data_IF_068330159137
#
_entry.id   IF_068330159137
#
_cell.length_a   1.000
_cell.length_b   1.000
_cell.length_c   1.000
_cell.angle_alpha   90.00
_cell.angle_beta   90.00
_cell.angle_gamma   90.00
#
_symmetry.space_group_name_H-M   'P 1'
#
loop_
_entity.id
_entity.type
_entity.pdbx_description
1 polymer ?
#
# COMPACT_ATOMS: atom_id res chain seq x y z
N UNK A 1 7.34 -19.59 -10.04
CA UNK A 1 6.46 -20.08 -11.08
C UNK A 1 5.86 -21.13 -11.04
N UNK A 2 4.82 -21.32 -11.53
CA UNK A 2 4.40 -22.49 -11.72
C UNK A 2 4.74 -24.04 -12.65
N UNK A 3 4.44 -24.91 -12.12
CA UNK A 3 5.17 -25.97 -13.47
C UNK A 3 4.84 -25.91 -14.49
N UNK A 4 3.50 -25.13 -14.98
CA UNK A 4 3.18 -25.04 -16.77
C UNK A 4 4.22 -23.68 -16.94
N UNK A 5 4.49 -22.89 -16.47
CA UNK A 5 5.42 -21.53 -16.58
C UNK A 5 4.81 -20.33 -16.36
N UNK A 6 3.74 -20.33 -15.30
CA UNK A 6 3.25 -19.45 -15.39
C UNK A 6 4.29 -18.63 -13.85
N UNK A 7 3.94 -17.55 -14.10
CA UNK A 7 4.73 -16.73 -13.44
C UNK A 7 4.02 -15.69 -12.43
N UNK A 8 4.29 -16.03 -10.84
CA UNK A 8 3.57 -15.36 -9.85
C UNK A 8 4.33 -13.93 -9.89
N UNK A 9 3.97 -12.85 -9.28
CA UNK A 9 4.89 -11.08 -9.30
C UNK A 9 3.78 -10.91 -8.46
N UNK A 10 4.86 -10.84 -6.95
CA UNK A 10 4.19 -10.64 -5.61
C UNK A 10 4.45 -8.74 -5.57
N UNK A 11 3.47 -8.30 -5.86
CA UNK A 11 3.25 -6.81 -5.44
C UNK A 11 2.98 -6.55 -4.02
N UNK A 12 4.23 -5.60 -3.72
CA UNK A 12 4.30 -4.97 -2.34
C UNK A 12 3.91 -4.02 -1.84
N UNK A 13 3.34 -3.10 -3.09
CA UNK A 13 2.56 -2.30 -2.90
C UNK A 13 1.17 -2.16 -2.91
N UNK A 14 0.18 -1.60 -1.68
CA UNK A 14 -0.99 -1.64 -1.65
C UNK A 14 -2.17 -0.68 -2.85
N UNK A 15 -3.20 -1.42 -3.87
CA UNK A 15 -3.51 -0.75 -4.45
C UNK A 15 -5.04 -0.21 -3.73
N UNK A 16 -5.28 1.05 -4.28
CA UNK A 16 -6.44 1.83 -3.56
C UNK A 16 -6.65 2.71 -5.15
N UNK A 17 -7.01 2.08 -6.52
CA UNK A 17 -7.44 2.38 -7.31
C UNK A 17 -6.11 2.96 -8.57
N UNK A 18 -5.44 3.36 -7.90
CA UNK A 18 -4.12 4.22 -8.70
C UNK A 18 -3.36 2.89 -9.88
N UNK A 19 -3.49 1.60 -9.91
CA UNK A 19 -2.87 0.93 -10.38
C UNK A 19 -1.81 0.13 -10.22
N UNK A 20 -1.42 0.46 -8.87
CA UNK A 20 0.34 -0.11 -8.48
C UNK A 20 0.46 -1.38 -9.05
N UNK A 21 -0.47 -2.07 -8.85
CA UNK A 21 -0.47 -3.65 -8.45
C UNK A 21 -0.94 -4.11 -9.99
N UNK A 22 -1.11 -3.18 -11.26
CA UNK A 22 -0.42 -3.60 -12.21
C UNK A 22 0.54 -2.87 -12.94
N UNK A 23 1.04 -1.23 -12.28
CA UNK A 23 2.08 -1.07 -12.88
C UNK A 23 3.48 -1.25 -13.04
N UNK A 24 3.97 -2.01 -11.37
CA UNK A 24 5.03 -2.58 -11.18
C UNK A 24 5.07 -3.81 -11.23
N UNK A 25 3.99 -4.52 -11.48
CA UNK A 25 4.29 -5.86 -11.81
C UNK A 25 4.46 -6.02 -13.45
N UNK A 26 4.07 -5.13 -14.68
CA UNK A 26 4.08 -4.93 -15.51
C UNK A 26 5.94 -4.35 -16.07
N UNK A 27 6.29 -3.50 -15.29
CA UNK A 27 7.66 -3.38 -15.47
C UNK A 27 8.43 -4.82 -15.65
N UNK A 28 8.20 -5.69 -14.65
CA UNK A 28 9.40 -7.14 -13.95
C UNK A 28 8.82 -7.91 -15.10
N UNK A 29 7.40 -7.86 -15.80
CA UNK A 29 7.33 -8.61 -16.68
C UNK A 29 7.80 -8.54 -18.00
N UNK A 30 8.06 -7.15 -18.05
CA UNK A 30 8.41 -6.38 -19.54
C UNK A 30 9.98 -6.87 -19.74
N UNK A 31 10.77 -6.70 -18.58
CA UNK A 31 12.16 -6.73 -18.59
C UNK A 31 12.31 -8.77 -18.78
N UNK A 32 11.48 -9.84 -17.89
CA UNK A 32 11.65 -11.05 -18.31
C UNK A 32 11.04 -11.41 -19.05
N UNK A 33 10.54 -10.51 -20.26
CA UNK A 33 9.94 -11.33 -21.64
C UNK A 33 8.54 -11.68 -21.59
N UNK A 34 7.95 -11.80 -20.33
CA UNK A 34 6.56 -12.39 -19.89
C UNK A 34 5.97 -12.30 -20.64
N UNK A 35 4.60 -12.87 -21.28
CA UNK A 35 3.28 -12.84 -21.35
C UNK A 35 2.22 -12.48 -20.30
N UNK A 36 2.06 -11.06 -20.50
CA UNK A 36 1.33 -10.42 -19.67
C UNK A 36 0.13 -11.43 -19.34
N UNK A 37 -0.68 -12.16 -20.44
CA UNK A 37 -2.01 -12.53 -20.07
C UNK A 37 -1.62 -13.91 -19.54
N UNK A 38 -0.67 -14.07 -18.98
CA UNK A 38 0.20 -15.81 -18.47
C UNK A 38 0.48 -14.82 -17.05
N UNK A 39 0.31 -14.00 -16.83
CA UNK A 39 0.97 -13.20 -15.54
C UNK A 39 0.29 -13.38 -14.27
N UNK A 40 0.16 -13.87 -13.33
CA UNK A 40 -0.61 -13.93 -12.17
C UNK A 40 0.35 -12.95 -10.83
N UNK A 41 -1.08 -11.75 -10.50
CA UNK A 41 -0.10 -10.75 -9.74
C UNK A 41 -0.61 -11.32 -8.31
N UNK A 42 0.06 -11.02 -7.20
CA UNK A 42 0.28 -11.84 -5.96
C UNK A 42 0.22 -9.81 -4.91
N UNK A 43 -1.00 -10.26 -4.21
CA UNK A 43 -0.38 -9.70 -3.19
C UNK A 43 0.55 -9.67 -1.94
N UNK A 44 1.58 -9.06 -1.60
CA UNK A 44 2.56 -8.94 -0.80
C UNK A 44 1.33 -8.84 0.97
N UNK A 45 2.04 -10.06 1.77
CA UNK A 45 1.67 -9.60 3.29
C UNK A 45 2.81 -8.61 4.19
N UNK A 46 2.18 -8.32 4.90
CA UNK A 46 2.53 -7.62 5.66
C UNK A 46 3.99 -7.75 6.10
N UNK A 47 4.79 -8.36 5.25
CA UNK A 47 6.57 -9.27 6.18
C UNK A 47 7.74 -8.69 5.40
N UNK A 48 8.73 -8.12 6.22
CA UNK A 48 9.56 -7.43 6.20
C UNK A 48 10.24 -7.93 5.02
N UNK A 49 10.38 -9.57 4.35
CA UNK A 49 11.10 -9.80 3.44
C UNK A 49 10.93 -8.99 2.22
N UNK A 50 9.63 -8.27 1.90
CA UNK A 50 9.26 -7.92 0.55
C UNK A 50 9.62 -6.08 0.65
N UNK A 51 10.46 -5.97 1.62
CA UNK A 51 11.26 -4.51 1.85
C UNK A 51 10.21 -3.64 2.38
N UNK A 52 10.69 -2.53 1.65
CA UNK A 52 9.77 -1.26 2.47
C UNK A 52 7.95 -1.62 1.49
N UNK A 53 7.10 -1.70 2.30
CA UNK A 53 5.73 -1.59 1.53
C UNK A 53 4.73 -0.36 1.80
N UNK A 54 5.44 0.50 2.59
CA UNK A 54 4.97 1.81 2.91
C UNK A 54 4.55 2.83 1.05
N UNK A 55 3.35 2.51 0.75
CA UNK A 55 2.31 3.29 -0.72
C UNK A 55 2.17 4.59 -0.17
N UNK A 56 2.91 5.65 -0.40
CA UNK A 56 2.79 6.87 -0.06
C UNK A 56 3.89 7.73 -0.87
N UNK A 57 3.97 9.28 -0.96
CA UNK A 57 4.53 10.04 -1.76
C UNK A 57 4.82 9.91 -2.79
N UNK A 58 3.80 9.35 -3.52
CA UNK A 58 4.19 9.05 -5.47
C UNK A 58 5.85 8.12 -5.61
N UNK A 59 5.95 7.39 -4.46
CA UNK A 59 7.45 6.76 -4.65
C UNK A 59 7.25 5.52 -4.94
N UNK A 60 6.12 4.42 -5.50
CA UNK A 60 6.24 3.48 -5.47
C UNK A 60 6.84 2.98 -7.03
N UNK A 61 6.66 3.77 -8.33
CA UNK A 61 7.31 3.67 -9.51
C UNK A 61 8.43 4.38 -9.34
N UNK A 62 8.58 5.13 -8.94
CA UNK A 62 10.08 6.22 -8.38
C UNK A 62 11.49 5.46 -7.92
N UNK A 63 10.98 5.09 -7.13
CA UNK A 63 11.79 4.05 -6.00
C UNK A 63 12.08 2.24 -6.37
N UNK A 64 11.06 2.16 -7.11
CA UNK A 64 11.51 0.40 -7.22
C UNK A 64 11.05 0.26 -9.07
N UNK A 65 11.19 1.14 -10.08
CA UNK A 65 11.20 0.39 -11.23
C UNK A 65 12.19 0.46 -11.53
N UNK A 66 13.48 0.38 -11.24
CA UNK A 66 14.85 0.37 -11.34
C UNK A 66 14.78 -1.65 -11.06
N UNK A 67 14.34 -1.67 -9.66
CA UNK A 67 14.49 -2.75 -8.81
C UNK A 67 13.64 -4.13 -9.12
N UNK A 68 12.57 -3.44 -10.07
CA UNK A 68 11.47 -4.00 -10.95
C UNK A 68 12.47 -4.99 -12.11
N UNK A 69 13.02 -4.10 -12.48
CA UNK A 69 13.41 -4.50 -13.97
C UNK A 69 15.06 -5.49 -13.59
N UNK A 70 15.63 -4.83 -12.45
CA UNK A 70 16.81 -6.06 -12.00
C UNK A 70 15.98 -7.27 -11.77
N UNK A 71 14.95 -7.38 -10.83
CA UNK A 71 14.51 -9.00 -11.08
C UNK A 71 13.83 -9.08 -12.07
N UNK A 72 13.68 -8.79 -12.99
CA UNK A 72 13.02 -8.92 -14.50
C UNK A 72 13.87 -9.54 -15.02
N UNK A 73 14.86 -8.94 -15.35
CA UNK A 73 16.15 -9.30 -15.96
C UNK A 73 16.99 -10.18 -15.37
N UNK A 74 16.84 -10.62 -14.44
CA UNK A 74 17.69 -11.84 -13.49
C UNK A 74 16.99 -12.75 -14.12
N UNK A 75 15.87 -12.41 -14.15
CA UNK A 75 15.14 -13.93 -14.26
C UNK A 75 15.30 -14.36 -15.96
N UNK A 76 15.21 -13.18 -16.48
CA UNK A 76 15.25 -13.78 -18.11
C UNK A 76 16.48 -14.56 -18.48
N UNK A 77 17.63 -13.70 -17.46
CA UNK A 77 18.97 -14.25 -18.06
C UNK A 77 18.92 -15.42 -17.43
N UNK A 78 18.42 -16.39 -16.33
CA UNK A 78 18.29 -17.41 -15.83
C UNK A 78 17.39 -18.26 -16.56
N UNK A 79 16.53 -18.30 -17.11
CA UNK A 79 15.78 -18.68 -18.36
C UNK A 79 16.58 -18.85 -19.67
N UNK A 80 17.43 -17.72 -19.63
CA UNK A 80 18.32 -17.61 -21.43
C UNK A 80 19.45 -18.83 -20.80
N UNK A 81 20.04 -18.56 -19.58
CA UNK A 81 21.08 -20.31 -19.18
C UNK A 81 20.51 -21.34 -19.15
N UNK A 82 19.50 -21.76 -18.68
CA UNK A 82 18.74 -22.58 -18.91
C UNK A 82 18.95 -23.53 -20.18
N UNK A 83 18.41 -22.70 -21.23
CA UNK A 83 17.99 -22.68 -22.37
C UNK A 83 19.39 -23.34 -23.06
N UNK A 84 20.30 -22.45 -22.54
CA UNK A 84 21.69 -22.87 -23.54
C UNK A 84 22.20 -24.16 -23.09
N UNK A 85 22.26 -24.41 -21.55
CA UNK A 85 22.15 -25.80 -21.13
C UNK A 85 22.07 -26.16 -21.59
N UNK A 86 20.61 -26.60 -21.81
CA UNK A 86 19.67 -27.82 -22.32
C UNK A 86 20.02 -28.37 -23.90
N UNK A 87 20.92 -26.97 -24.68
CA UNK A 87 20.93 -26.84 -26.01
C UNK A 87 21.98 -27.32 -26.12
N UNK A 88 22.77 -27.03 -25.32
CA UNK A 88 24.39 -27.36 -25.12
C UNK A 88 25.16 -25.94 -26.17
N UNK A 89 24.89 -24.80 -26.14
CA UNK A 89 25.04 -23.36 -26.95
C UNK A 89 25.39 -22.47 -25.75
N UNK A 90 26.16 -21.47 -26.40
CA UNK A 90 26.64 -20.21 -25.74
C UNK A 90 25.24 -19.59 -25.64
N UNK A 91 25.15 -18.84 -24.24
CA UNK A 91 24.02 -18.21 -23.17
C UNK A 91 23.91 -16.60 -24.26
N UNK A 92 24.95 -16.70 -25.14
CA UNK A 92 24.60 -15.21 -26.01
C UNK A 92 24.06 -15.75 -27.01
N UNK A 93 23.83 -16.84 -27.69
CA UNK A 93 23.24 -17.38 -28.83
C UNK A 93 21.28 -17.41 -28.45
N UNK A 94 21.27 -16.85 -27.23
CA UNK A 94 19.97 -17.44 -26.44
C UNK A 94 19.30 -16.36 -26.28
N UNK A 95 17.84 -15.75 -26.72
CA UNK A 95 17.25 -14.92 -26.08
C UNK A 95 15.58 -15.06 -25.86
N UNK A 96 15.46 -14.59 -25.06
CA UNK A 96 13.92 -14.47 -24.20
C UNK A 96 13.30 -13.68 -25.12
N UNK A 97 11.81 -14.05 -25.52
CA UNK A 97 10.82 -13.59 -26.10
C UNK A 97 9.39 -13.91 -25.88
N UNK A 98 8.71 -12.99 -25.47
CA UNK A 98 7.20 -13.20 -24.93
C UNK A 98 6.86 -14.76 -24.78
N UNK A 99 7.56 -14.89 -23.48
CA UNK A 99 7.70 -15.88 -22.83
C UNK A 99 7.90 -17.16 -22.98
N UNK A 100 9.03 -17.77 -24.15
CA UNK A 100 9.86 -18.22 -24.87
C UNK A 100 11.32 -17.99 -24.66
N UNK A 101 12.03 -18.76 -25.18
CA UNK A 101 13.69 -18.30 -25.43
C UNK A 101 13.81 -19.18 -26.85
N UNK A 102 14.46 -18.24 -27.28
CA UNK A 102 14.73 -18.83 -28.82
C UNK A 102 15.93 -19.20 -29.37
N UNK A 103 16.60 -19.93 -29.74
CA UNK A 103 17.97 -19.99 -30.05
C UNK A 103 17.96 -19.40 -31.94
N UNK A 104 18.53 -18.42 -31.79
CA UNK A 104 18.50 -17.90 -33.51
C UNK A 104 18.99 -18.49 -34.28
N UNK A 105 20.07 -18.97 -34.27
CA UNK A 105 21.05 -19.77 -35.33
C UNK A 105 20.20 -21.18 -35.99
N UNK A 106 19.98 -22.10 -34.81
CA UNK A 106 18.83 -23.08 -35.11
C UNK A 106 17.14 -23.17 -35.37
N UNK A 107 17.03 -22.11 -34.83
CA UNK A 107 15.54 -22.00 -35.20
C UNK A 107 14.64 -22.38 -33.85
N UNK A 108 15.69 -23.41 -32.75
CA UNK A 108 14.99 -24.08 -31.64
C UNK A 108 14.21 -23.04 -30.69
N UNK A 109 12.93 -23.19 -30.12
CA UNK A 109 12.29 -22.59 -29.35
C UNK A 109 11.84 -23.69 -28.41
N UNK A 110 11.72 -22.70 -26.49
CA UNK A 110 11.54 -23.40 -25.68
C UNK A 110 10.48 -22.58 -24.89
N UNK A 111 9.39 -23.09 -24.43
CA UNK A 111 8.40 -22.30 -23.61
C UNK A 111 9.01 -21.94 -21.85
N UNK A 112 9.09 -21.15 -21.02
CA UNK A 112 8.97 -21.21 -20.13
C UNK A 112 9.05 -22.01 -19.12
N UNK A 113 7.84 -23.01 -19.22
CA UNK A 113 7.77 -24.11 -18.85
C UNK A 113 8.83 -25.43 -18.55
N UNK A 114 9.45 -25.07 -19.76
CA UNK A 114 10.51 -26.15 -19.96
C UNK A 114 11.70 -25.84 -19.44
N UNK A 115 11.98 -24.74 -18.77
CA UNK A 115 13.09 -24.30 -18.24
C UNK A 115 13.10 -23.68 -17.20
N UNK A 116 12.05 -23.49 -16.42
CA UNK A 116 11.85 -22.92 -14.44
C UNK A 116 12.43 -23.73 -14.08
N UNK A 117 12.09 -24.93 -13.92
CA UNK A 117 13.11 -26.36 -13.28
C UNK A 117 14.42 -26.11 -13.66
N UNK A 118 14.94 -25.94 -14.67
CA UNK A 118 16.30 -25.88 -14.71
C UNK A 118 17.32 -24.43 -14.43
N UNK A 119 16.11 -23.33 -14.92
CA UNK A 119 16.69 -22.41 -13.98
C UNK A 119 16.61 -22.49 -12.62
N UNK A 120 15.65 -22.27 -11.94
CA UNK A 120 15.66 -22.33 -10.41
C UNK A 120 17.31 -23.01 -10.07
N UNK A 121 18.09 -24.08 -10.74
CA UNK A 121 19.35 -24.70 -9.80
C UNK A 121 20.74 -23.77 -10.39
N UNK A 122 20.23 -22.53 -11.26
CA UNK A 122 21.42 -21.82 -11.49
C UNK A 122 21.65 -20.78 -10.36
N UNK A 123 22.86 -20.81 -10.02
CA UNK A 123 22.83 -19.12 -9.51
C UNK A 123 22.58 -17.83 -9.67
N UNK A 124 21.98 -17.56 -8.93
CA UNK A 124 21.49 -15.56 -9.60
C UNK A 124 22.88 -15.11 -9.70
N UNK A 125 22.55 -14.44 -11.05
CA UNK A 125 23.57 -13.39 -11.77
C UNK A 125 23.79 -12.09 -11.00
N UNK A 126 24.91 -11.58 -10.56
CA UNK A 126 25.00 -10.62 -10.30
C UNK A 126 24.37 -9.53 -10.81
N UNK A 127 23.84 -8.43 -10.42
CA UNK A 127 23.18 -7.25 -11.25
C UNK A 127 23.93 -6.54 -11.94
N UNK A 128 25.23 -6.32 -12.12
CA UNK A 128 26.37 -5.59 -12.83
C UNK A 128 26.52 -6.72 -13.97
N UNK A 129 25.79 -7.81 -14.50
CA UNK A 129 26.17 -8.55 -15.15
C UNK A 129 24.50 -8.74 -16.02
N UNK A 130 23.42 -7.91 -15.66
CA UNK A 130 22.55 -8.10 -16.63
C UNK A 130 23.00 -6.81 -17.00
N UNK A 131 21.89 -7.28 -18.16
CA UNK A 131 21.45 -6.18 -19.93
C UNK A 131 19.52 -6.19 -19.31
N UNK A 132 19.79 -5.00 -19.74
CA UNK A 132 18.21 -4.33 -19.97
C UNK A 132 17.65 -3.74 -20.78
N UNK A 133 17.02 -4.27 -21.38
CA UNK A 133 16.25 -4.24 -22.34
C UNK A 133 16.23 -2.25 -22.49
N UNK A 134 16.57 -1.78 -23.68
CA UNK A 134 16.11 -0.78 -24.10
C UNK A 134 15.09 0.17 -24.46
N UNK A 135 14.66 1.31 -24.18
CA UNK A 135 13.40 1.72 -24.16
C UNK A 135 12.10 1.35 -25.35
N UNK A 136 12.86 1.32 -26.55
CA UNK A 136 12.49 0.99 -27.72
C UNK A 136 11.92 -0.57 -28.29
N UNK A 137 12.13 -1.48 -27.25
CA UNK A 137 12.09 -2.30 -26.95
C UNK A 137 10.46 -2.67 -25.56
N UNK A 138 10.34 -2.22 -24.97
CA UNK A 138 9.50 -1.86 -24.09
C UNK A 138 7.88 -2.20 -24.41
N UNK A 139 7.12 -3.34 -24.05
CA UNK A 139 6.46 -3.64 -24.87
C UNK A 139 4.95 -3.73 -23.48
N UNK A 140 4.99 -3.21 -22.13
CA UNK A 140 4.37 -2.98 -20.75
C UNK A 140 4.81 -1.62 -20.45
N UNK A 141 5.85 -0.82 -20.48
CA UNK A 141 6.24 -0.02 -19.84
C UNK A 141 6.10 1.17 -20.60
N UNK A 142 5.10 2.08 -20.04
CA UNK A 142 4.53 3.28 -20.86
C UNK A 142 3.36 3.11 -21.81
N UNK A 143 2.44 1.73 -21.74
CA UNK A 143 1.53 1.49 -22.37
C UNK A 143 0.34 1.09 -22.20
N UNK A 144 -1.18 1.58 -22.19
CA UNK A 144 -1.89 0.98 -21.23
C UNK A 144 -2.47 -0.23 -21.25
N UNK A 145 -2.42 -0.52 -19.88
CA UNK A 145 -3.19 -2.18 -19.41
C UNK A 145 -4.35 -1.86 -18.21
N UNK A 146 -5.07 -2.70 -18.98
CA UNK A 146 -6.66 -2.97 -18.38
C UNK A 146 -5.65 -3.03 -16.77
N UNK A 147 -5.81 -2.82 -15.49
CA UNK A 147 -5.82 -2.75 -14.09
C UNK A 147 -6.00 -4.62 -13.96
N UNK A 148 -5.36 -5.60 -13.59
CA UNK A 148 -5.54 -6.83 -13.26
C UNK A 148 -6.77 -6.80 -12.12
N UNK A 149 -6.78 -6.18 -11.45
CA UNK A 149 -8.68 -6.30 -10.55
C UNK A 149 -9.81 -6.61 -11.06
N UNK A 150 -9.77 -4.96 -12.57
CA UNK A 150 -10.89 -4.30 -12.95
C UNK A 150 -11.66 -5.25 -13.21
N UNK A 151 -11.42 -6.36 -13.47
CA UNK A 151 -12.45 -7.53 -14.02
C UNK A 151 -13.39 -7.85 -12.37
N UNK A 152 -12.95 -8.41 -11.28
CA UNK A 152 -13.20 -8.50 -10.50
C UNK A 152 -13.51 -7.03 -9.71
N UNK A 153 -13.33 -5.78 -9.85
CA UNK A 153 -14.09 -4.69 -9.56
C UNK A 153 -15.45 -4.15 -9.89
N UNK A 154 -15.32 -4.53 -11.41
CA UNK A 154 -16.74 -4.41 -12.19
C UNK A 154 -17.82 -5.63 -11.88
N UNK A 155 -17.60 -6.46 -11.52
CA UNK A 155 -18.33 -7.68 -11.05
C UNK A 155 -18.77 -7.76 -9.91
N UNK A 156 -18.12 -6.70 -8.65
CA UNK A 156 -18.72 -7.11 -6.79
C UNK A 156 -18.30 -8.45 -7.13
N UNK A 157 -16.72 -8.85 -7.15
CA UNK A 157 -16.15 -9.99 -7.01
C UNK A 157 -14.38 -9.63 -6.09
N UNK A 158 -13.66 -8.34 -6.60
CA UNK A 158 -13.02 -7.86 -6.21
C UNK A 158 -13.03 -7.21 -4.13
N UNK A 159 -12.05 -7.77 -3.46
CA UNK A 159 -12.07 -7.83 -1.60
C UNK A 159 -11.39 -6.56 -1.30
N UNK A 160 -11.98 -5.82 -0.46
CA UNK A 160 -11.70 -4.93 -0.03
C UNK A 160 -11.65 -5.52 1.67
N UNK A 161 -11.43 -4.56 2.66
CA UNK A 161 -11.31 -4.52 3.68
C UNK A 161 -12.72 -4.64 4.61
N UNK A 162 -13.37 -3.37 4.09
CA UNK A 162 -15.17 -3.88 4.91
C UNK A 162 -15.21 -5.36 4.15
N UNK A 163 -14.93 -6.09 2.85
CA UNK A 163 -15.49 -7.73 2.92
C UNK A 163 -14.95 -8.32 3.18
N UNK A 164 -14.09 -8.09 4.37
CA UNK A 164 -13.93 -9.73 5.00
C UNK A 164 -14.76 -9.95 6.09
N UNK A 165 -15.29 -11.63 5.97
CA UNK A 165 -15.72 -12.36 6.86
C UNK A 165 -15.69 -13.37 7.63
N UNK A 166 -15.62 -13.53 8.88
CA UNK A 166 -14.99 -14.28 9.51
C UNK A 166 -15.95 -15.24 10.15
N UNK A 167 -16.02 -16.26 10.25
CA UNK A 167 -16.84 -17.07 11.87
C UNK A 167 -16.72 -16.74 12.84
N UNK A 168 -17.94 -15.99 13.17
CA UNK A 168 -18.20 -16.12 15.07
C UNK A 168 -17.89 -13.76 15.04
N UNK A 169 -17.63 -13.16 13.75
CA UNK A 169 -16.99 -11.80 13.22
C UNK A 169 -17.88 -11.04 13.83
N UNK A 170 -17.59 -10.05 15.02
CA UNK A 170 -18.40 -8.91 16.01
C UNK A 170 -17.72 -7.47 14.88
N UNK A 171 -18.68 -6.55 15.05
CA UNK A 171 -18.77 -5.07 14.86
C UNK A 171 -18.43 -4.31 15.68
N UNK A 172 -17.27 -3.33 15.51
CA UNK A 172 -16.98 -2.16 16.55
C UNK A 172 -17.06 -0.90 15.54
N UNK A 173 -18.01 -0.22 16.44
CA UNK A 173 -18.07 1.07 15.71
C UNK A 173 -17.60 2.27 16.83
N UNK A 174 -16.17 3.34 16.48
CA UNK A 174 -15.38 3.66 17.28
C UNK A 174 -16.26 5.64 17.04
N UNK A 175 -16.53 5.64 18.48
CA UNK A 175 -17.01 7.42 19.00
C UNK A 175 -15.47 7.90 19.27
N UNK A 176 -15.16 8.92 18.20
CA UNK A 176 -13.76 9.45 18.35
C UNK A 176 -13.60 10.95 19.22
N UNK A 177 -12.89 11.46 19.79
CA UNK A 177 -13.19 13.08 20.09
C UNK A 177 -12.92 13.45 19.65
N UNK A 178 -14.07 14.79 19.22
CA UNK A 178 -14.13 15.71 18.27
C UNK A 178 -12.64 17.09 18.19
N UNK A 179 -11.82 16.60 19.19
CA UNK A 179 -10.47 17.51 19.32
C UNK A 179 -9.80 16.37 19.22
N UNK A 180 -8.74 16.56 17.94
CA UNK A 180 -7.34 16.05 18.32
C UNK A 180 -6.70 16.10 19.47
N UNK A 181 -6.36 14.93 19.97
CA UNK A 181 -5.87 14.60 21.33
C UNK A 181 -6.64 14.83 22.64
N UNK A 182 -7.98 15.19 22.21
CA UNK A 182 -9.14 14.52 22.75
C UNK A 182 -9.20 13.73 23.69
N UNK A 183 -9.91 13.24 24.83
CA UNK A 183 -10.20 12.33 25.58
C UNK A 183 -11.48 11.74 26.05
N UNK A 184 -11.69 10.63 26.19
CA UNK A 184 -13.21 10.43 26.95
C UNK A 184 -12.77 10.96 28.56
N UNK A 185 -13.82 11.87 29.41
CA UNK A 185 -13.87 12.78 30.52
C UNK A 185 -14.89 11.08 31.66
N UNK A 186 -15.85 10.92 30.52
CA UNK A 186 -17.23 10.56 31.48
C UNK A 186 -18.17 10.12 30.15
N UNK A 187 -18.88 8.96 30.97
CA UNK A 187 -19.82 8.75 29.51
C UNK A 187 -20.74 7.65 30.32
N UNK A 188 -21.75 7.77 29.91
CA UNK A 188 -22.99 6.86 29.93
C UNK A 188 -24.05 6.23 28.74
N UNK A 189 -23.83 4.79 29.45
CA UNK A 189 -24.08 3.93 27.63
C UNK A 189 -25.26 3.39 28.04
N UNK A 190 -26.14 3.52 29.12
CA UNK A 190 -27.39 2.51 29.23
C UNK A 190 -28.35 2.78 28.07
N UNK A 191 -28.23 3.93 27.33
CA UNK A 191 -29.34 3.65 25.72
C UNK A 191 -28.38 3.02 24.60
N UNK A 192 -27.23 3.15 24.83
CA UNK A 192 -26.08 2.19 24.20
C UNK A 192 -26.36 0.70 24.27
N UNK A 193 -26.46 0.30 25.28
CA UNK A 193 -26.65 -1.19 26.36
C UNK A 193 -27.89 -1.56 25.63
N UNK A 194 -29.01 -0.70 25.65
CA UNK A 194 -29.84 -1.27 25.68
C UNK A 194 -30.35 -1.76 24.13
N UNK A 195 -29.54 -1.08 23.01
CA UNK A 195 -29.59 -1.54 21.71
C UNK A 195 -29.71 -3.08 21.26
N UNK A 196 -30.43 -3.74 20.80
CA UNK A 196 -30.18 -4.97 20.79
C UNK A 196 -29.42 -5.77 19.59
N UNK A 197 -28.19 -6.23 19.84
CA UNK A 197 -27.27 -6.55 20.09
C UNK A 197 -25.72 -6.08 19.72
N UNK A 198 -26.23 -5.06 20.44
CA UNK A 198 -24.71 -4.76 21.80
C UNK A 198 -24.25 -5.53 22.52
N UNK A 199 -22.71 -5.83 22.47
CA UNK A 199 -22.38 -6.70 24.03
C UNK A 199 -21.55 -6.03 24.56
N UNK A 200 -20.79 -4.63 24.26
CA UNK A 200 -19.68 -4.23 25.55
C UNK A 200 -19.93 -2.70 24.36
N UNK A 201 -19.31 -2.29 25.54
CA UNK A 201 -18.43 -0.58 25.48
C UNK A 201 -17.34 -1.17 25.60
N UNK A 202 -16.00 -0.54 25.12
CA UNK A 202 -14.15 -0.80 24.96
C UNK A 202 -13.56 0.64 24.71
N UNK A 203 -13.63 1.53 26.12
CA UNK A 203 -12.83 2.65 26.27
C UNK A 203 -11.16 2.16 25.62
N UNK A 204 -10.84 3.24 24.39
CA UNK A 204 -9.74 2.90 23.61
C UNK A 204 -8.88 4.19 24.11
N UNK A 205 -7.02 3.86 24.87
CA UNK A 205 -6.52 4.77 25.23
C UNK A 205 -6.04 6.50 23.96
N UNK A 206 -6.53 7.21 25.10
CA UNK A 206 -6.11 8.39 23.89
C UNK A 206 -4.64 8.57 23.57
N UNK A 207 -4.37 8.81 22.68
CA UNK A 207 -2.98 9.18 22.05
C UNK A 207 -2.41 10.26 22.73
N UNK A 208 -0.75 10.50 22.97
CA UNK A 208 -0.19 11.58 23.34
C UNK A 208 0.59 11.71 22.23
N UNK A 209 0.18 13.61 21.94
CA UNK A 209 1.19 13.92 21.10
C UNK A 209 2.53 13.69 21.28
N UNK A 210 3.39 13.76 20.11
CA UNK A 210 2.94 13.40 18.70
C UNK A 210 2.45 11.65 18.59
N UNK A 211 1.12 12.12 17.66
CA UNK A 211 0.81 10.54 17.45
C UNK A 211 1.46 9.40 16.72
N UNK A 212 2.48 10.21 16.30
CA UNK A 212 3.03 9.15 15.26
C UNK A 212 2.25 7.98 15.05
N UNK A 213 1.01 7.84 14.38
CA UNK A 213 0.22 6.70 13.55
C UNK A 213 -0.67 6.27 14.73
N UNK A 214 -0.14 6.31 15.84
CA UNK A 214 -0.97 6.03 17.00
C UNK A 214 -2.68 6.12 16.80
N UNK A 215 -3.58 5.27 17.53
CA UNK A 215 -4.86 5.52 17.29
C UNK A 215 -5.40 6.04 18.30
N UNK A 216 -5.77 7.08 17.65
CA UNK A 216 -6.84 8.91 18.46
C UNK A 216 -7.69 8.29 19.99
N UNK A 217 -7.88 6.98 20.43
CA UNK A 217 -8.92 6.44 21.29
C UNK A 217 -10.31 7.05 20.96
N UNK A 218 -11.03 6.77 22.27
CA UNK A 218 -12.42 6.86 21.98
C UNK A 218 -12.85 6.00 22.73
N UNK A 219 -14.54 5.41 22.25
CA UNK A 219 -15.37 4.40 23.02
C UNK A 219 -15.72 3.28 21.25
N UNK A 220 -15.70 2.29 21.91
CA UNK A 220 -15.56 1.42 20.82
C UNK A 220 -16.93 0.63 21.29
N UNK A 221 -17.93 0.41 20.59
CA UNK A 221 -19.45 0.05 20.65
C UNK A 221 -19.06 -1.32 19.64
N UNK A 222 -19.42 -2.52 20.40
CA UNK A 222 -19.13 -3.88 20.11
C UNK A 222 -20.37 -4.64 19.83
N UNK A 223 -21.13 -4.97 18.84
CA UNK A 223 -21.87 -5.57 18.26
C UNK A 223 -22.19 -6.77 17.08
N UNK A 224 -23.01 -7.30 17.25
CA UNK A 224 -23.30 -8.62 16.77
C UNK A 224 -23.65 -8.49 15.19
N UNK A 225 -23.86 -6.81 14.92
CA UNK A 225 -23.89 -6.40 13.38
C UNK A 225 -23.51 -4.63 13.74
N UNK A 226 -22.99 -4.51 12.14
CA UNK A 226 -22.60 -2.94 12.05
C UNK A 226 -23.70 -1.97 12.23
N UNK A 227 -24.55 -2.67 11.68
CA UNK A 227 -26.38 -1.46 12.17
C UNK A 227 -26.41 -1.02 13.66
N UNK A 228 -26.36 -2.05 14.48
CA UNK A 228 -26.51 -2.02 15.97
C UNK A 228 -25.16 -1.38 16.40
N UNK A 229 -24.15 -1.66 16.40
CA UNK A 229 -22.89 -1.05 16.56
C UNK A 229 -22.64 0.79 16.48
N UNK A 230 -23.24 0.81 15.03
CA UNK A 230 -23.60 2.31 14.39
C UNK A 230 -24.21 3.16 15.24
N UNK A 231 -25.87 2.72 15.84
CA UNK A 231 -26.87 3.10 16.19
C UNK A 231 -26.49 3.33 17.76
N UNK A 232 -25.98 2.32 18.06
CA UNK A 232 -25.30 2.68 19.38
C UNK A 232 -24.58 2.97 19.92
N UNK A 233 -23.23 3.44 19.14
CA UNK A 233 -22.11 4.67 19.38
C UNK A 233 -22.88 6.04 19.00
N UNK A 234 -23.86 6.08 18.03
CA UNK A 234 -24.85 7.09 17.73
C UNK A 234 -25.18 7.51 19.64
N UNK A 235 -26.32 6.62 20.34
CA UNK A 235 -26.83 7.09 21.78
C UNK A 235 -25.97 6.98 22.62
N UNK A 236 -24.56 7.15 22.68
CA UNK A 236 -23.67 7.23 23.89
C UNK A 236 -23.65 8.81 24.18
N UNK A 237 -23.61 8.96 25.08
CA UNK A 237 -23.61 10.25 25.83
C UNK A 237 -22.20 10.81 26.53
N UNK A 238 -21.19 10.91 25.57
CA UNK A 238 -20.29 11.45 25.92
C UNK A 238 -19.33 12.69 26.28
N UNK A 239 -19.07 12.87 27.71
CA UNK A 239 -18.33 14.31 27.92
C UNK A 239 -16.47 13.44 27.33
N UNK A 240 -16.75 14.51 26.69
CA UNK A 240 -14.64 14.87 26.20
C UNK A 240 -14.36 16.27 26.86
N UNK A 241 -12.91 15.45 27.36
CA UNK A 241 -11.97 16.68 27.48
C UNK A 241 -11.02 16.95 26.29
N UNK A 242 -11.22 18.21 25.70
CA UNK A 242 -10.57 18.71 24.49
C UNK A 242 -9.62 19.00 24.74
N UNK A 243 -8.54 19.21 25.58
CA UNK A 243 -6.78 19.61 25.84
C UNK A 243 -6.83 20.80 24.96
N UNK A 244 -5.70 20.66 24.26
CA UNK A 244 -4.77 21.79 23.81
C UNK A 244 -4.75 22.34 22.89
N UNK A 245 -6.16 21.67 22.07
CA UNK A 245 -6.38 22.00 20.72
C UNK A 245 -7.66 22.52 20.55
N UNK A 246 -8.46 22.48 21.83
CA UNK A 246 -9.39 22.83 22.05
C UNK A 246 -10.24 24.58 21.12
N UNK A 247 -8.77 25.79 21.11
CA UNK A 247 -9.66 26.38 20.36
C UNK A 247 -9.14 26.66 19.08
N UNK A 248 -8.39 25.57 18.33
CA UNK A 248 -8.49 25.39 16.94
C UNK A 248 -9.39 26.13 16.07
N UNK A 249 -9.30 27.28 15.12
CA UNK A 249 -10.07 27.59 14.35
C UNK A 249 -9.63 27.80 13.21
N UNK A 250 -10.82 27.19 11.88
CA UNK A 250 -9.47 27.34 10.34
C UNK A 250 -9.07 28.41 9.84
N UNK A 251 -10.05 29.69 10.17
CA UNK A 251 -10.17 30.82 9.78
C UNK A 251 -8.89 31.63 10.32
N UNK A 252 -8.32 31.61 12.03
CA UNK A 252 -7.58 32.31 12.55
C UNK A 252 -6.41 31.40 12.27
N UNK A 253 -6.36 30.17 12.02
CA UNK A 253 -4.94 29.34 11.55
C UNK A 253 -4.74 29.55 9.95
N UNK A 254 -5.70 30.05 9.19
CA UNK A 254 -5.41 30.81 7.68
C UNK A 254 -4.45 31.86 7.80
N UNK A 255 -5.05 32.65 8.91
CA UNK A 255 -4.91 34.20 8.76
C UNK A 255 -3.03 34.17 9.66
N UNK A 256 -2.75 33.11 10.59
CA UNK A 256 -1.40 32.93 11.09
C UNK A 256 -0.45 32.06 9.82
N UNK A 257 -1.05 31.33 9.06
CA UNK A 257 -0.47 30.94 7.63
C UNK A 257 0.40 32.17 6.74
N UNK A 258 -0.72 32.91 6.62
CA UNK A 258 -0.58 34.01 5.94
C UNK A 258 0.90 35.01 6.07
N UNK A 259 0.47 35.12 7.81
CA UNK A 259 1.67 36.08 8.47
C UNK A 259 2.84 35.31 8.10
N UNK A 260 2.86 33.65 8.64
CA UNK A 260 4.04 33.04 8.56
C UNK A 260 4.72 33.10 6.91
N UNK A 261 4.03 33.23 5.93
CA UNK A 261 4.16 32.79 4.47
C UNK A 261 5.39 34.37 4.23
N UNK A 262 4.85 35.59 4.99
CA UNK A 262 5.53 36.60 4.84
C UNK A 262 6.54 37.17 5.60
N UNK A 263 6.92 35.97 6.31
CA UNK A 263 8.58 36.22 6.92
C UNK A 263 9.42 35.11 6.03
N UNK A 264 10.78 35.97 6.25
CA UNK A 264 11.42 34.61 6.25
C UNK A 264 11.96 33.22 6.17
N UNK A 265 12.14 32.35 5.70
CA UNK A 265 12.03 30.61 5.48
C UNK A 265 13.62 30.39 5.38
N UNK A 266 13.82 29.38 6.34
CA UNK A 266 15.00 28.58 6.01
C UNK A 266 15.06 28.10 5.02
N UNK A 267 16.16 28.66 4.10
CA UNK A 267 16.85 28.45 3.39
C UNK A 267 17.29 26.78 3.14
N UNK A 268 16.26 25.92 2.37
CA UNK A 268 16.03 24.59 1.99
C UNK A 268 17.05 24.18 0.55
N UNK A 269 17.10 25.45 0.06
CA UNK A 269 18.03 25.05 -1.25
C UNK A 269 18.53 26.37 -1.85
N UNK A 270 19.73 26.46 -2.52
CA UNK A 270 20.58 27.95 -2.48
C UNK A 270 20.89 27.53 -3.64
N UNK A 271 20.92 28.14 -5.03
CA UNK A 271 20.91 28.01 -6.31
C UNK A 271 20.95 29.54 -7.29
N UNK A 272 22.09 30.01 -7.48
CA UNK A 272 22.15 31.30 -8.04
C UNK A 272 21.43 32.45 -7.35
N UNK A 273 20.83 33.33 -7.24
CA UNK A 273 20.25 34.82 -6.89
C UNK A 273 19.04 34.90 -7.05
N UNK A 274 17.97 34.54 -6.73
CA UNK A 274 16.67 34.70 -6.71
C UNK A 274 16.09 35.93 -6.55
N UNK A 275 16.74 36.81 -5.46
CA UNK A 275 15.66 38.44 -5.13
C UNK A 275 16.56 38.93 -6.52
N UNK A 276 18.00 38.95 -6.74
CA UNK A 276 18.67 39.50 -7.52
C UNK A 276 17.56 39.11 -9.21
N UNK A 277 17.53 38.09 -9.47
CA UNK A 277 16.77 37.67 -10.84
C UNK A 277 15.48 38.10 -10.46
N UNK A 278 14.65 38.16 -9.53
CA UNK A 278 13.53 38.94 -9.10
C UNK A 278 13.73 40.27 -9.63
N UNK A 279 14.41 41.35 -9.14
CA UNK A 279 14.10 42.83 -9.52
C UNK A 279 14.52 42.93 -10.55
N UNK A 280 14.95 42.41 -11.44
CA UNK A 280 15.92 42.23 -12.62
C UNK A 280 14.84 42.10 -13.84
N UNK A 281 13.77 41.76 -12.99
CA UNK A 281 12.52 41.16 -13.84
C UNK A 281 11.70 42.05 -14.73
N UNK A 282 11.40 41.78 -16.11
CA UNK A 282 10.70 42.86 -16.74
C UNK A 282 9.11 42.71 -16.27
N UNK A 283 9.03 41.49 -16.24
CA UNK A 283 7.23 41.15 -15.58
C UNK A 283 7.71 40.37 -14.11
N UNK A 284 6.50 40.44 -13.28
CA UNK A 284 6.69 39.66 -12.17
C UNK A 284 4.89 39.04 -12.43
N UNK A 285 4.68 38.25 -12.03
CA UNK A 285 3.30 37.40 -11.35
C UNK A 285 3.31 36.80 -9.63
N UNK A 286 2.58 37.36 -9.07
CA UNK A 286 2.34 36.97 -7.66
C UNK A 286 0.93 36.19 -7.27
N UNK A 287 0.88 34.88 -6.82
CA UNK A 287 -0.45 34.44 -6.59
C UNK A 287 -0.10 33.90 -4.87
N UNK A 288 -1.09 33.60 -4.15
CA UNK A 288 -1.57 33.14 -3.28
C UNK A 288 -2.34 31.72 -3.44
N UNK A 289 -2.14 30.32 -2.69
CA UNK A 289 -2.71 29.51 -2.63
C UNK A 289 -2.36 29.11 -1.24
N UNK A 290 -3.69 28.59 -0.90
CA UNK A 290 -4.49 28.12 0.30
C UNK A 290 -5.14 26.51 0.15
N UNK A 291 -4.29 25.63 0.61
CA UNK A 291 -5.17 24.12 0.85
C UNK A 291 -5.49 24.20 2.24
N UNK A 292 -7.03 24.07 2.79
CA UNK A 292 -7.51 23.98 4.07
C UNK A 292 -7.21 22.18 4.21
N UNK A 293 -7.05 21.84 5.84
CA UNK A 293 -6.94 20.89 6.22
C UNK A 293 -8.80 20.21 6.23
N UNK A 294 -8.53 19.10 5.31
CA UNK A 294 -9.63 18.51 4.66
C UNK A 294 -9.43 16.75 5.13
N UNK A 295 -10.57 16.40 5.59
CA UNK A 295 -10.67 15.17 5.70
C UNK A 295 -10.63 13.94 4.54
N UNK A 296 -9.91 13.15 4.30
CA UNK A 296 -9.35 11.82 3.15
C UNK A 296 -10.90 11.56 2.56
N UNK A 297 -11.62 11.57 3.30
CA UNK A 297 -13.08 10.80 2.81
C UNK A 297 -13.05 9.91 1.77
N UNK A 298 -12.46 8.39 1.71
CA UNK A 298 -12.03 7.56 0.95
C UNK A 298 -13.37 6.54 0.60
N UNK A 299 -13.82 6.25 -0.19
CA UNK A 299 -15.17 5.66 -0.77
C UNK A 299 -15.78 4.54 0.31
N UNK A 300 -14.41 3.63 0.68
CA UNK A 300 -14.35 3.03 2.01
C UNK A 300 -14.20 3.45 3.02
N UNK A 301 -15.28 3.30 4.08
CA UNK A 301 -14.65 4.00 5.20
C UNK A 301 -13.62 2.69 6.03
N UNK A 302 -12.63 3.70 6.62
CA UNK A 302 -11.36 2.68 7.68
C UNK A 302 -12.19 1.68 7.94
N UNK A 303 -11.76 0.37 7.48
CA UNK A 303 -12.13 -0.83 8.33
C UNK A 303 -11.24 -1.82 8.46
N UNK A 304 -11.06 -2.82 9.29
CA UNK A 304 -9.75 -3.69 9.53
C UNK A 304 -10.75 -4.92 10.13
N UNK A 305 -10.30 -6.03 9.90
CA UNK A 305 -10.55 -7.46 10.88
C UNK A 305 -9.32 -7.53 11.16
N UNK A 306 -9.30 -8.21 12.84
CA UNK A 306 -8.50 -8.88 13.47
C UNK A 306 -9.17 -10.38 14.29
N UNK A 307 -8.10 -11.42 13.97
CA UNK A 307 -9.05 -12.44 14.74
C UNK A 307 -7.31 -12.67 15.92
N UNK A 308 -7.94 -12.90 16.89
CA UNK A 308 -6.66 -12.98 17.97
C UNK A 308 -6.64 -14.54 18.88
N UNK A 309 -6.34 -14.90 18.89
CA UNK A 309 -5.98 -16.35 19.83
C UNK A 309 -5.14 -16.15 20.71
N UNK A 310 -4.65 -17.31 21.92
CA UNK A 310 -3.59 -17.18 22.37
C UNK A 310 -2.02 -17.42 21.96
N UNK A 311 -1.91 -17.82 20.87
CA UNK A 311 -0.85 -18.13 19.75
C UNK A 311 -0.72 -17.33 18.56
N UNK A 312 -1.43 -16.55 18.11
CA UNK A 312 -1.87 -16.23 16.53
C UNK A 312 -2.34 -14.81 16.70
N UNK A 313 -2.16 -13.51 15.65
CA UNK A 313 -2.80 -12.60 15.60
C UNK A 313 -2.61 -12.65 13.98
N UNK A 314 -4.27 -12.99 13.35
CA UNK A 314 -4.06 -12.54 11.87
C UNK A 314 -4.85 -11.39 11.34
N UNK A 315 -4.85 -10.21 10.50
CA UNK A 315 -5.05 -8.73 10.65
C UNK A 315 -5.41 -8.68 9.01
N UNK A 316 -6.75 -8.03 9.03
CA UNK A 316 -6.87 -8.10 7.08
C UNK A 316 -7.21 -6.51 7.27
N UNK A 317 -6.64 -5.77 6.22
CA UNK A 317 -6.79 -4.21 6.42
C UNK A 317 -6.93 -3.72 5.31
N UNK A 318 -7.09 -3.03 4.24
CA UNK A 318 -7.32 -2.08 3.40
C UNK A 318 -5.78 -0.51 3.91
N UNK A 319 -4.76 -1.32 4.36
CA UNK A 319 -3.26 -0.38 4.64
C UNK A 319 -2.45 0.15 3.98
N UNK A 320 -1.97 1.57 3.61
CA UNK A 320 -0.93 1.69 3.08
C UNK A 320 0.58 1.45 3.69
N UNK A 321 0.65 1.06 4.83
CA UNK A 321 1.68 0.65 5.42
C UNK A 321 1.26 -0.28 5.73
N UNK A 322 1.10 -1.56 5.81
CA UNK A 322 0.72 -3.21 6.35
C UNK A 322 1.96 -3.66 7.22
N UNK A 323 3.28 -3.12 6.81
CA UNK A 323 4.31 -3.69 7.91
C UNK A 323 4.15 -2.65 9.36
N UNK A 324 3.67 -1.82 9.10
CA UNK A 324 3.53 -1.18 10.87
C UNK A 324 1.98 -1.89 11.48
N UNK A 325 1.18 -2.18 11.06
CA UNK A 325 0.60 -3.38 12.22
C UNK A 325 1.25 -4.61 12.91
N UNK A 326 2.26 -4.97 12.45
CA UNK A 326 2.84 -5.83 13.23
C UNK A 326 3.12 -5.05 14.61
N UNK A 327 4.28 -4.45 14.83
CA UNK A 327 4.48 -3.52 16.25
C UNK A 327 3.18 -3.32 16.86
N UNK A 328 2.41 -2.70 16.10
CA UNK A 328 1.17 -1.94 17.05
C UNK A 328 0.48 -3.62 17.39
N UNK A 329 0.18 -4.23 16.58
CA UNK A 329 -0.54 -5.53 17.20
C UNK A 329 0.40 -6.25 18.21
N UNK A 330 1.47 -6.46 18.36
CA UNK A 330 2.61 -7.00 19.16
C UNK A 330 2.20 -6.09 20.73
N UNK A 331 2.03 -4.81 20.22
CA UNK A 331 1.89 -4.04 21.55
C UNK A 331 0.43 -3.97 22.40
N UNK A 332 -0.98 -4.51 21.41
CA UNK A 332 -1.39 -4.83 22.15
C UNK A 332 -1.82 -6.35 22.54
N UNK A 333 -1.55 -7.55 21.54
CA UNK A 333 -1.90 -8.89 21.89
C UNK A 333 -0.62 -9.42 23.09
N UNK A 334 0.41 -9.01 22.86
CA UNK A 334 1.67 -9.64 23.40
C UNK A 334 2.61 -10.24 22.57
N UNK A 335 1.34 -11.01 21.66
CA UNK A 335 2.24 -11.43 20.77
C UNK A 335 3.68 -10.99 20.24
N UNK A 336 4.10 -12.38 20.14
CA UNK A 336 5.77 -11.98 19.09
C UNK A 336 5.38 -11.75 17.56
N UNK A 337 6.40 -11.19 17.03
CA UNK A 337 5.74 -10.54 15.23
C UNK A 337 5.86 -11.90 14.39
N UNK A 338 6.52 -12.82 14.87
CA UNK A 338 5.91 -14.22 13.96
C UNK A 338 5.17 -15.06 14.08
N UNK A 339 4.31 -14.75 14.77
CA UNK A 339 2.86 -14.90 15.49
C UNK A 339 1.71 -14.38 14.70
N UNK A 340 2.20 -12.91 13.90
CA UNK A 340 0.94 -11.70 13.51
C UNK A 340 1.35 -12.08 12.17
N UNK A 341 0.40 -12.27 11.57
CA UNK A 341 0.41 -11.92 9.90
C UNK A 341 -0.83 -10.94 9.43
N UNK A 342 -0.27 -9.88 8.64
CA UNK A 342 -1.07 -9.39 8.04
C UNK A 342 -1.33 -9.47 6.51
N UNK A 343 -2.54 -9.60 6.47
CA UNK A 343 -3.08 -9.95 5.03
C UNK A 343 -3.84 -8.26 4.65
N UNK A 344 -3.06 -8.31 3.39
CA UNK A 344 -3.45 -6.85 2.96
C UNK A 344 -4.66 -6.26 1.44
N UNK A 345 -5.83 -5.81 2.05
CA UNK A 345 -7.01 -6.26 0.75
C UNK A 345 -6.73 -5.03 -0.30
N UNK A 346 -7.65 -4.87 -1.27
CA UNK A 346 -7.79 -4.01 -1.81
C UNK A 346 -8.44 -2.63 -0.72
N UNK A 347 -7.89 -1.76 -1.31
CA UNK A 347 -8.22 0.02 -0.49
C UNK A 347 -9.61 0.78 -2.07
N UNK A 348 -10.45 1.17 -0.96
CA UNK A 348 -11.82 1.49 -1.49
C UNK A 348 -11.10 2.92 -1.76
N UNK A 349 -10.11 3.58 -1.91
CA UNK A 349 -9.61 5.13 -1.89
C UNK A 349 -8.65 4.67 -0.57
N UNK A 350 -7.51 5.97 -0.15
CA UNK A 350 -6.85 5.71 0.94
C UNK A 350 -6.46 7.31 1.03
N UNK A 351 -5.65 7.78 -0.06
CA UNK A 351 -5.03 9.47 0.41
C UNK A 351 -4.04 9.71 0.80
N UNK A 352 -3.56 8.63 1.68
CA UNK A 352 -2.73 8.72 2.97
C UNK A 352 -3.27 8.75 4.17
#
# INVERSE_FOLDING_TARGET
FDPDGTPHIISHRSEMGQGIRTGLPAVLADEMEAYWARVVVEQASGDAKYGNQNTDGSWSVRGFMQRMREAGATVRRMLEQSAAKQWGVDVSECRANLHTVQHAMSGRVLDYRDLVAGAAQLPVPAVETLSFKPRAEWRYIGKELPIVDLHDMIHGRAHYGADTRLPGLKYAAVARPPVVFGKVRSYRADAALAVAGVEQIVEMPAAVAPANYSALGGLAVIASNSWAALKARDLLSIEWEDGANADYDSVAYKQALLETLRQPGTAQRNEGDAEAALAAAASRVAAEYYAPHLAHAPMEPPAAVASVTADACEIWAPSQDPQSLIPMAEAITGLKPEQIRVNVTLLGGAFG
#
